data_IF_405991322178
#
_entry.id   IF_405991322178
#
_cell.length_a   1.000
_cell.length_b   1.000
_cell.length_c   1.000
_cell.angle_alpha   90.00
_cell.angle_beta   90.00
_cell.angle_gamma   90.00
#
_symmetry.space_group_name_H-M   'P 1'
#
loop_
_entity.id
_entity.type
_entity.pdbx_description
1 polymer ?
#
# COMPACT_ATOMS: atom_id res chain seq x y z
N UNK A 1 6.22 22.48 -48.70
CA UNK A 1 5.22 21.12 -47.78
C UNK A 1 6.40 20.71 -47.73
N UNK A 2 6.49 20.65 -46.47
CA UNK A 2 7.51 19.06 -46.25
C UNK A 2 6.63 18.64 -44.78
N UNK A 3 6.05 17.13 -45.02
CA UNK A 3 5.54 16.36 -43.61
C UNK A 3 6.36 16.02 -42.83
N UNK A 4 7.78 16.48 -42.78
CA UNK A 4 8.71 15.82 -41.65
C UNK A 4 8.47 16.38 -40.43
N UNK A 5 7.81 18.02 -40.29
CA UNK A 5 7.83 18.66 -38.67
C UNK A 5 6.84 18.51 -38.12
N UNK A 6 5.66 17.80 -38.46
CA UNK A 6 4.49 17.70 -37.58
C UNK A 6 4.28 16.49 -37.01
N UNK A 7 5.35 15.44 -37.28
CA UNK A 7 5.62 14.35 -36.44
C UNK A 7 6.44 13.92 -35.65
N UNK A 8 7.19 15.22 -35.35
CA UNK A 8 8.54 15.25 -34.19
C UNK A 8 7.85 15.84 -32.72
N UNK A 9 7.02 16.64 -32.95
CA UNK A 9 6.19 17.58 -32.09
C UNK A 9 4.96 16.82 -31.37
N UNK A 10 4.28 15.78 -32.21
CA UNK A 10 3.47 14.69 -31.50
C UNK A 10 4.23 13.59 -30.36
N UNK A 11 5.35 13.23 -30.38
CA UNK A 11 5.62 12.47 -29.52
C UNK A 11 6.58 12.93 -28.66
N UNK A 12 6.81 14.41 -28.56
CA UNK A 12 6.73 14.57 -26.81
C UNK A 12 6.16 14.75 -25.88
N UNK A 13 4.83 14.93 -26.25
CA UNK A 13 3.54 15.44 -25.56
C UNK A 13 3.05 14.45 -25.13
N UNK A 14 3.07 13.15 -25.45
CA UNK A 14 1.70 12.25 -25.37
C UNK A 14 2.02 11.58 -24.08
N UNK A 15 3.47 11.52 -22.88
CA UNK A 15 3.24 10.92 -21.48
C UNK A 15 3.01 11.46 -21.15
N UNK A 16 2.53 12.32 -20.66
CA UNK A 16 1.90 13.63 -19.30
C UNK A 16 0.74 13.78 -19.67
N UNK A 17 0.19 14.03 -20.72
CA UNK A 17 -0.96 14.98 -20.79
C UNK A 17 -2.32 13.02 -21.08
N UNK A 18 -1.67 12.31 -21.53
CA UNK A 18 -2.88 11.13 -21.38
C UNK A 18 -3.61 10.55 -20.29
N UNK A 19 -2.18 10.71 -19.40
CA UNK A 19 -3.14 10.47 -17.87
C UNK A 19 -3.84 11.23 -17.26
N UNK A 20 -3.85 12.70 -17.59
CA UNK A 20 -4.86 14.27 -17.03
C UNK A 20 -6.03 13.94 -17.83
N UNK A 21 -5.86 13.74 -19.20
CA UNK A 21 -6.91 13.57 -20.13
C UNK A 21 -7.84 13.00 -19.87
N UNK A 22 -7.01 11.74 -19.13
CA UNK A 22 -8.24 10.35 -19.28
C UNK A 22 -8.88 10.23 -17.83
N UNK A 23 -7.74 10.83 -16.96
CA UNK A 23 -8.94 11.25 -15.43
C UNK A 23 -10.17 12.35 -15.49
N UNK A 24 -9.92 13.52 -16.81
CA UNK A 24 -10.41 14.16 -16.77
C UNK A 24 -12.22 14.10 -17.05
N UNK A 25 -11.50 13.26 -18.59
CA UNK A 25 -12.75 12.48 -19.07
C UNK A 25 -13.68 11.43 -18.46
N UNK A 26 -13.01 10.82 -17.50
CA UNK A 26 -13.66 9.50 -16.54
C UNK A 26 -14.02 10.96 -15.69
N UNK A 27 -13.92 12.13 -15.07
CA UNK A 27 -14.47 12.42 -13.97
C UNK A 27 -16.24 13.07 -14.87
N UNK A 28 -15.72 13.88 -15.94
CA UNK A 28 -16.86 14.25 -16.73
C UNK A 28 -17.65 13.43 -17.50
N UNK A 29 -17.46 12.02 -17.47
CA UNK A 29 -18.48 11.07 -17.53
C UNK A 29 -18.94 11.00 -16.50
N UNK A 30 -18.14 10.77 -15.32
CA UNK A 30 -18.84 10.07 -13.85
C UNK A 30 -19.72 11.62 -13.49
N UNK A 31 -19.60 13.17 -13.79
CA UNK A 31 -20.51 13.72 -13.95
C UNK A 31 -21.39 14.01 -14.87
N UNK A 32 -22.00 13.65 -15.55
CA UNK A 32 -22.43 13.37 -16.96
C UNK A 32 -23.67 12.11 -16.32
N UNK A 33 -23.34 10.91 -15.88
CA UNK A 33 -23.86 9.85 -15.47
C UNK A 33 -24.55 10.09 -14.27
N UNK A 34 -24.24 11.12 -13.18
CA UNK A 34 -24.46 11.95 -11.97
C UNK A 34 -25.88 12.44 -12.16
N UNK A 35 -25.67 13.74 -12.98
CA UNK A 35 -26.33 14.32 -13.58
C UNK A 35 -28.19 13.52 -14.55
N UNK A 36 -27.49 12.48 -15.42
CA UNK A 36 -28.82 11.53 -15.58
C UNK A 36 -29.68 10.50 -14.55
N UNK A 37 -29.06 10.97 -13.13
CA UNK A 37 -29.55 9.57 -12.53
C UNK A 37 -29.25 8.44 -12.33
N UNK A 38 -27.90 8.04 -13.35
CA UNK A 38 -27.30 7.02 -13.05
C UNK A 38 -26.22 6.88 -12.10
N UNK A 39 -26.70 6.58 -11.28
CA UNK A 39 -25.53 6.04 -9.70
C UNK A 39 -24.53 5.01 -11.06
N UNK A 40 -23.20 5.42 -10.96
CA UNK A 40 -22.47 4.25 -11.11
C UNK A 40 -22.50 3.09 -9.80
N UNK A 41 -22.51 1.65 -10.82
CA UNK A 41 -22.56 0.39 -9.79
C UNK A 41 -21.76 0.94 -8.43
N UNK A 42 -21.97 0.84 -7.31
CA UNK A 42 -21.24 1.11 -6.51
C UNK A 42 -20.19 -0.74 -6.29
N UNK A 43 -21.07 -1.63 -6.68
CA UNK A 43 -20.15 -2.68 -6.67
C UNK A 43 -18.80 -2.84 -7.65
N UNK A 44 -18.19 -1.97 -8.26
CA UNK A 44 -16.57 -1.56 -8.56
C UNK A 44 -15.53 -0.72 -7.86
N UNK A 45 -16.22 -0.26 -6.38
CA UNK A 45 -15.57 0.45 -5.72
C UNK A 45 -15.89 -0.38 -3.80
N UNK A 46 -15.95 -1.68 -4.02
CA UNK A 46 -15.95 -2.64 -2.82
C UNK A 46 -14.93 -3.94 -2.77
N UNK A 47 -14.42 -3.60 -1.71
CA UNK A 47 -13.56 -4.98 -1.42
C UNK A 47 -13.99 -6.14 -0.24
N UNK A 48 -14.75 -6.92 -0.22
CA UNK A 48 -14.97 -7.64 1.07
C UNK A 48 -16.27 -6.83 1.19
N UNK A 49 -15.93 -6.97 2.44
CA UNK A 49 -17.22 -5.76 3.00
C UNK A 49 -16.79 -4.36 3.13
N UNK A 50 -16.09 -3.83 2.60
CA UNK A 50 -15.10 -2.30 2.92
C UNK A 50 -15.50 -2.14 1.29
N UNK A 51 -16.39 -0.98 1.71
CA UNK A 51 -15.93 0.26 0.80
C UNK A 51 -15.06 1.18 0.49
N UNK A 52 -14.57 1.22 -0.45
CA UNK A 52 -13.18 2.49 -1.07
C UNK A 52 -13.60 3.48 -1.07
N UNK A 53 -13.16 4.32 -0.52
CA UNK A 53 -13.33 6.06 -0.38
C UNK A 53 -12.35 6.39 -0.84
N UNK A 54 -11.48 7.00 -0.30
CA UNK A 54 -10.52 8.02 -0.91
C UNK A 54 -9.06 7.07 -1.03
N UNK A 55 -8.25 7.39 -1.87
CA UNK A 55 -7.09 7.16 -2.19
C UNK A 55 -6.07 7.84 -1.43
N UNK A 56 -5.05 6.97 -1.07
CA UNK A 56 -4.56 7.52 -0.08
C UNK A 56 -3.00 7.68 -0.56
N UNK A 57 -2.61 6.61 -1.33
CA UNK A 57 -1.38 6.35 -1.90
C UNK A 57 -1.34 5.67 -3.32
N UNK A 58 -0.67 5.65 -4.04
CA UNK A 58 -0.09 4.89 -5.42
C UNK A 58 1.19 4.44 -5.92
N UNK A 59 1.05 3.27 -5.97
CA UNK A 59 2.66 2.73 -6.28
C UNK A 59 2.99 1.75 -7.49
N UNK A 60 4.01 1.53 -7.59
CA UNK A 60 3.93 0.98 -9.23
C UNK A 60 3.53 -0.43 -9.17
N UNK A 61 2.05 -0.53 -9.74
CA UNK A 61 1.22 -1.87 -9.84
C UNK A 61 0.57 -1.63 -8.31
N UNK A 62 0.30 -0.97 -7.61
CA UNK A 62 -0.69 -1.13 -6.55
C UNK A 62 -1.33 0.22 -6.21
N UNK A 63 -2.43 0.22 -5.51
CA UNK A 63 -2.77 1.66 -4.97
C UNK A 63 -3.52 1.02 -3.27
N UNK A 64 -3.23 2.18 -2.65
CA UNK A 64 -3.81 1.72 -1.29
C UNK A 64 -4.79 2.99 -1.40
N UNK A 65 -6.14 2.50 -0.46
CA UNK A 65 -6.97 3.23 -0.64
C UNK A 65 -7.99 3.26 0.98
N UNK A 66 -8.30 4.12 1.35
CA UNK A 66 -9.40 4.38 2.68
C UNK A 66 -10.28 3.52 2.50
N UNK A 67 -10.80 2.61 3.65
CA UNK A 67 -11.93 2.06 2.67
C UNK A 67 -12.97 1.72 4.63
N UNK A 68 -14.25 1.64 4.40
CA UNK A 68 -15.60 1.84 5.56
C UNK A 68 -16.02 0.51 5.48
N UNK A 69 -16.56 0.10 6.31
CA UNK A 69 -17.33 -1.39 6.49
C UNK A 69 -18.76 -0.84 6.45
N UNK A 70 -19.13 -1.66 4.82
CA UNK A 70 -20.44 -1.31 4.72
C UNK A 70 -21.97 -1.62 5.67
N UNK A 71 -21.69 -2.17 6.69
CA UNK A 71 -22.33 -2.53 7.89
C UNK A 71 -21.76 -1.58 9.30
N UNK A 72 -20.77 -0.92 9.35
CA UNK A 72 -20.66 -0.83 10.83
C UNK A 72 -19.12 0.56 10.24
N UNK A 73 -20.13 1.48 10.55
CA UNK A 73 -19.78 3.18 9.88
C UNK A 73 -18.21 3.38 10.94
N UNK A 74 -17.94 2.79 12.31
CA UNK A 74 -16.77 3.10 12.79
C UNK A 74 -15.59 2.49 12.43
N UNK A 75 -15.59 1.32 11.38
CA UNK A 75 -14.93 0.51 10.64
C UNK A 75 -14.36 1.01 10.04
N UNK A 76 -12.93 1.62 9.90
CA UNK A 76 -12.03 1.74 8.46
C UNK A 76 -10.86 0.86 8.63
N UNK A 77 -10.53 1.01 7.20
CA UNK A 77 -9.42 -0.26 7.19
C UNK A 77 -9.07 0.39 5.87
N UNK A 78 -7.68 -0.34 5.63
CA UNK A 78 -6.44 0.55 4.58
C UNK A 78 -6.91 -0.75 3.79
N UNK A 79 -7.11 -0.52 2.35
CA UNK A 79 -7.18 -1.47 1.20
C UNK A 79 -6.09 -1.42 0.31
N UNK A 80 -5.09 -1.94 0.53
CA UNK A 80 -4.16 -2.21 -0.88
C UNK A 80 -4.76 -3.32 -1.73
N UNK A 81 -5.03 -2.67 -3.05
CA UNK A 81 -5.40 -3.32 -4.21
C UNK A 81 -3.88 -3.62 -4.93
N UNK A 82 -3.55 -4.96 -6.05
CA UNK A 82 -2.42 -4.75 -6.24
C UNK A 82 -2.84 -4.58 -7.75
N UNK A 83 -3.17 -3.56 -8.62
CA UNK A 83 -3.82 -3.42 -9.71
C UNK A 83 -3.08 -3.91 -10.78
N UNK A 84 -4.39 -4.79 -11.75
CA UNK A 84 -4.14 -5.58 -12.87
C UNK A 84 -4.47 -4.29 -13.89
N UNK A 85 -4.44 -3.92 -15.26
CA UNK A 85 -4.91 -3.18 -16.36
C UNK A 85 -5.73 -4.02 -17.41
N UNK A 86 -6.54 -3.69 -17.76
CA UNK A 86 -7.67 -4.62 -17.98
C UNK A 86 -7.16 -5.27 -19.45
N UNK A 87 -6.27 -4.40 -19.83
CA UNK A 87 -5.75 -5.48 -21.12
C UNK A 87 -4.55 -6.41 -20.84
N UNK A 88 -4.12 -6.93 -19.57
CA UNK A 88 -3.08 -7.23 -18.56
C UNK A 88 -3.43 -9.30 -18.99
N UNK A 89 -1.98 -9.59 -19.85
CA UNK A 89 -1.95 -11.09 -19.98
C UNK A 89 -2.25 -11.65 -18.62
N UNK A 90 -2.96 -12.86 -18.83
CA UNK A 90 -2.39 -14.18 -17.72
C UNK A 90 -1.54 -13.98 -16.44
N UNK A 91 -0.18 -14.03 -17.45
CA UNK A 91 0.93 -14.28 -16.73
C UNK A 91 1.24 -12.55 -16.01
N UNK A 92 0.41 -11.90 -15.81
CA UNK A 92 1.18 -10.08 -15.55
C UNK A 92 0.13 -10.58 -14.30
N UNK A 93 -1.17 -10.87 -14.57
CA UNK A 93 -2.31 -11.00 -13.63
C UNK A 93 -1.74 -12.40 -12.50
N UNK A 94 -1.59 -13.21 -13.23
CA UNK A 94 -0.78 -14.14 -12.25
C UNK A 94 0.36 -13.67 -11.25
N UNK A 95 1.42 -12.63 -11.36
CA UNK A 95 2.41 -12.49 -10.97
C UNK A 95 2.00 -10.93 -9.75
N UNK A 96 1.00 -10.20 -10.44
CA UNK A 96 0.00 -9.60 -8.91
C UNK A 96 -0.61 -10.16 -8.24
N UNK A 97 -1.13 -11.05 -8.62
CA UNK A 97 -1.53 -12.63 -6.87
C UNK A 97 -0.67 -12.74 -6.24
N UNK A 98 0.84 -13.13 -6.90
CA UNK A 98 1.81 -13.73 -6.31
C UNK A 98 2.65 -12.65 -5.61
N UNK A 99 2.60 -11.62 -5.73
CA UNK A 99 2.96 -10.71 -5.28
C UNK A 99 2.25 -10.25 -3.80
N UNK A 100 1.10 -10.25 -3.76
CA UNK A 100 -0.28 -9.74 -3.12
C UNK A 100 -0.01 -11.02 -1.83
N UNK A 101 -0.38 -12.06 -2.65
CA UNK A 101 -0.08 -13.55 -1.54
C UNK A 101 0.84 -13.91 -0.64
N UNK A 102 2.57 -13.40 -1.37
CA UNK A 102 3.45 -12.96 -0.47
C UNK A 102 3.45 -11.94 0.43
N UNK A 103 3.17 -10.51 -0.06
CA UNK A 103 3.31 -9.47 1.23
C UNK A 103 1.86 -10.45 2.54
N UNK A 104 0.94 -10.90 2.04
CA UNK A 104 0.21 -11.13 2.65
C UNK A 104 0.70 -12.21 4.44
N UNK A 105 1.43 -13.67 3.00
CA UNK A 105 2.19 -14.61 4.28
C UNK A 105 3.42 -13.94 4.66
N UNK A 106 4.17 -12.97 4.28
CA UNK A 106 5.33 -12.25 5.04
C UNK A 106 4.88 -11.78 6.75
N UNK A 107 3.23 -10.79 6.44
CA UNK A 107 2.82 -10.33 7.35
C UNK A 107 2.14 -11.67 8.29
N UNK A 108 1.74 -12.43 8.03
CA UNK A 108 1.07 -12.82 8.80
C UNK A 108 1.74 -13.43 10.07
N UNK A 109 1.00 -13.72 10.69
CA UNK A 109 1.01 -14.04 12.15
C UNK A 109 2.36 -12.84 13.13
N UNK A 110 2.66 -12.12 12.14
CA UNK A 110 3.25 -10.36 12.66
C UNK A 110 2.61 -9.77 13.78
N UNK A 111 2.76 -9.77 14.85
CA UNK A 111 2.17 -8.88 15.79
C UNK A 111 2.82 -8.14 16.80
N UNK A 112 2.98 -7.04 16.12
CA UNK A 112 3.69 -5.74 17.08
C UNK A 112 3.38 -4.35 16.60
N UNK A 113 3.35 -3.43 17.65
CA UNK A 113 2.28 -1.95 17.61
C UNK A 113 3.29 -1.41 16.42
N UNK A 114 4.42 -1.79 16.00
CA UNK A 114 5.60 -0.86 15.25
C UNK A 114 4.99 -1.20 13.73
N UNK A 115 4.23 -2.42 13.64
CA UNK A 115 4.28 -2.68 12.15
C UNK A 115 2.72 -2.85 12.02
N UNK A 116 2.27 -2.21 10.50
CA UNK A 116 1.20 -2.09 9.75
C UNK A 116 0.09 -3.63 9.79
N UNK A 117 -0.39 -3.71 11.11
CA UNK A 117 -1.45 -5.07 10.74
C UNK A 117 -2.04 -5.31 9.90
N UNK A 118 -1.54 -6.57 8.98
CA UNK A 118 -2.61 -6.93 8.15
C UNK A 118 -3.99 -8.08 8.74
N UNK A 119 -4.78 -8.03 7.97
CA UNK A 119 -6.15 -8.27 8.71
C UNK A 119 -6.65 -9.67 7.68
N UNK A 120 -6.75 -9.40 6.24
CA UNK A 120 -7.88 -10.39 5.54
C UNK A 120 -6.88 -9.93 4.21
N UNK A 121 -7.20 -11.43 3.31
CA UNK A 121 -6.41 -10.80 2.06
C UNK A 121 -7.81 -11.57 0.82
N UNK A 122 -8.22 -10.69 -0.08
CA UNK A 122 -9.48 -10.38 -1.09
C UNK A 122 -8.54 -10.35 -2.74
N UNK A 123 -9.43 -11.72 -3.14
CA UNK A 123 -9.09 -11.80 -4.84
C UNK A 123 -10.26 -11.30 -5.41
N UNK A 124 -10.63 -9.56 -6.11
CA UNK A 124 -11.86 -8.93 -6.63
C UNK A 124 -11.42 -8.70 -8.14
N UNK A 125 -12.42 -8.15 -8.69
CA UNK A 125 -12.14 -7.59 -10.38
C UNK A 125 -10.65 -6.73 -10.71
N UNK A 126 -10.83 -5.92 -9.43
CA UNK A 126 -9.88 -5.04 -9.75
C UNK A 126 -8.06 -5.55 -9.35
N UNK A 127 -8.20 -6.75 -8.82
CA UNK A 127 -6.69 -7.25 -8.58
C UNK A 127 -7.11 -7.94 -6.99
N UNK A 128 -5.95 -8.80 -6.41
CA UNK A 128 -5.93 -8.95 -5.47
C UNK A 128 -5.65 -7.90 -4.23
N UNK A 129 -6.47 -7.98 -3.11
CA UNK A 129 -6.42 -7.50 -2.32
C UNK A 129 -5.41 -7.36 -0.99
N UNK A 130 -5.03 -6.34 -0.48
CA UNK A 130 -4.95 -6.80 1.04
C UNK A 130 -5.49 -5.92 2.09
N UNK A 131 -6.07 -6.38 3.30
CA UNK A 131 -6.74 -5.56 4.22
C UNK A 131 -6.18 -5.26 5.22
N UNK A 132 -5.83 -3.98 5.60
CA UNK A 132 -4.63 -3.62 7.08
C UNK A 132 -6.03 -2.79 8.02
N UNK A 133 -4.93 -2.56 9.17
CA UNK A 133 -5.51 -1.67 10.15
C UNK A 133 -5.16 -0.30 9.59
N UNK A 134 -6.56 0.45 9.88
CA UNK A 134 -6.36 2.13 9.32
C UNK A 134 -6.64 2.97 10.43
N UNK A 135 -5.52 3.64 10.97
CA UNK A 135 -6.16 5.03 10.97
C UNK A 135 -5.89 6.15 10.88
N UNK A 136 -7.30 6.82 10.36
CA UNK A 136 -7.68 8.16 8.98
C UNK A 136 -6.72 9.18 9.33
N UNK A 137 -6.46 9.49 11.02
CA UNK A 137 -5.55 10.47 11.42
C UNK A 137 -3.65 10.38 11.48
N UNK A 138 -3.46 8.71 10.91
CA UNK A 138 -2.17 8.78 10.82
C UNK A 138 -1.65 9.38 9.05
N UNK A 139 -0.36 9.83 9.15
CA UNK A 139 0.25 10.97 8.11
C UNK A 139 1.73 9.86 7.77
N UNK A 140 1.98 9.87 6.79
CA UNK A 140 3.42 9.10 6.59
C UNK A 140 4.23 10.25 6.61
N UNK A 141 5.64 9.48 7.05
CA UNK A 141 6.50 10.46 7.36
C UNK A 141 7.08 11.65 6.29
N UNK A 142 7.49 10.94 5.71
CA UNK A 142 7.55 12.14 3.98
C UNK A 142 7.28 13.29 4.68
N UNK A 143 5.46 13.36 4.37
CA UNK A 143 4.83 13.87 4.73
C UNK A 143 4.49 14.93 5.83
N UNK A 144 4.93 14.45 7.26
CA UNK A 144 4.81 14.61 8.33
C UNK A 144 6.43 15.75 8.52
N UNK A 145 7.43 15.20 7.55
CA UNK A 145 8.71 15.86 7.12
C UNK A 145 8.35 17.16 7.21
N UNK A 146 8.13 17.00 5.53
CA UNK A 146 7.43 18.14 4.43
C UNK A 146 6.86 18.97 5.20
N UNK A 147 5.38 18.99 5.54
CA UNK A 147 4.65 19.80 6.50
C UNK A 147 4.70 20.36 8.00
N UNK A 148 5.40 19.67 8.50
CA UNK A 148 5.39 19.77 9.78
C UNK A 148 6.83 19.39 10.33
N UNK A 149 7.57 19.48 9.40
CA UNK A 149 9.04 18.68 10.05
C UNK A 149 9.87 19.89 11.23
N UNK A 150 9.35 20.94 10.63
CA UNK A 150 10.35 22.13 11.91
C UNK A 150 9.74 22.36 12.81
N UNK A 151 8.11 21.59 13.07
CA UNK A 151 7.56 21.82 14.64
C UNK A 151 7.92 20.74 15.45
N UNK A 152 8.70 19.54 14.82
CA UNK A 152 8.98 18.56 15.80
C UNK A 152 10.12 18.90 16.48
N UNK A 153 9.84 18.56 18.02
CA UNK A 153 11.23 18.86 18.78
C UNK A 153 12.21 17.73 18.67
N UNK A 154 13.42 18.00 19.17
CA UNK A 154 14.55 16.91 19.10
C UNK A 154 14.19 16.24 19.87
N UNK A 155 13.19 16.21 21.13
CA UNK A 155 12.40 14.48 21.81
C UNK A 155 12.08 13.39 20.87
N UNK A 156 11.20 14.50 19.76
CA UNK A 156 10.16 13.66 19.06
C UNK A 156 10.89 12.92 17.84
N UNK A 157 11.40 13.47 17.21
CA UNK A 157 12.74 12.87 16.12
C UNK A 157 13.22 11.23 17.02
N UNK A 158 13.85 11.99 18.24
CA UNK A 158 14.66 11.42 18.91
C UNK A 158 13.78 9.65 19.07
N UNK A 159 12.33 9.43 19.84
CA UNK A 159 11.59 8.92 19.73
C UNK A 159 11.24 8.27 18.62
N UNK A 160 11.14 8.93 17.11
CA UNK A 160 10.79 8.37 16.06
C UNK A 160 11.87 7.35 15.49
N UNK A 161 13.03 7.93 15.69
CA UNK A 161 14.20 6.86 15.08
C UNK A 161 14.52 5.48 16.24
N UNK A 162 14.17 6.02 17.55
CA UNK A 162 13.94 4.82 18.37
C UNK A 162 12.67 3.79 18.19
N UNK A 163 11.90 3.89 18.11
CA UNK A 163 10.45 3.40 17.65
C UNK A 163 10.77 2.90 16.26
N UNK A 164 11.46 3.25 15.39
CA UNK A 164 12.13 2.57 14.32
C UNK A 164 12.81 1.52 14.57
N UNK A 165 14.22 1.85 15.50
CA UNK A 165 15.11 1.09 15.98
C UNK A 165 14.07 -0.41 16.13
N UNK A 166 13.24 -0.27 17.35
CA UNK A 166 13.02 -0.99 18.02
C UNK A 166 11.93 -2.38 17.00
N UNK A 167 11.08 -1.61 16.10
CA UNK A 167 10.43 -2.44 15.63
C UNK A 167 11.11 -3.22 14.15
N UNK A 168 12.38 -2.17 13.86
CA UNK A 168 13.19 -3.47 12.92
C UNK A 168 13.84 -4.28 13.71
N UNK A 169 14.47 -4.43 14.57
CA UNK A 169 14.81 -5.27 16.20
C UNK A 169 14.13 -6.35 16.11
N UNK A 170 12.86 -6.06 16.28
CA UNK A 170 11.78 -7.04 16.35
C UNK A 170 11.75 -7.77 15.14
N UNK A 171 11.31 -7.34 14.04
CA UNK A 171 11.39 -8.00 12.75
C UNK A 171 12.56 -8.96 12.40
N UNK A 172 13.54 -8.29 12.43
CA UNK A 172 15.11 -9.02 12.15
C UNK A 172 15.27 -9.97 13.36
N UNK A 173 14.50 -10.33 14.86
CA UNK A 173 14.43 -11.45 15.32
C UNK A 173 12.85 -12.47 14.84
N UNK A 174 12.24 -11.88 14.29
CA UNK A 174 11.73 -12.89 13.39
C UNK A 174 12.00 -13.31 11.76
N UNK A 175 12.82 -13.03 11.32
CA UNK A 175 13.95 -13.06 10.39
C UNK A 175 13.28 -12.66 9.27
N UNK A 176 12.31 -11.00 9.58
CA UNK A 176 11.92 -9.97 8.07
C UNK A 176 12.55 -9.18 8.34
N UNK A 177 13.57 -8.77 6.82
CA UNK A 177 13.40 -8.28 6.53
C UNK A 177 13.14 -6.63 5.26
N UNK A 178 12.75 -5.77 5.71
CA UNK A 178 12.17 -5.14 4.92
C UNK A 178 12.73 -4.39 3.60
N UNK A 179 13.96 -4.60 3.24
CA UNK A 179 14.66 -4.09 2.18
C UNK A 179 14.87 -3.03 1.62
N UNK A 180 13.22 -2.21 1.69
CA UNK A 180 12.86 -1.06 0.79
C UNK A 180 12.57 0.14 1.98
N UNK A 181 13.16 0.23 3.28
CA UNK A 181 12.67 1.29 3.85
C UNK A 181 13.13 2.83 3.58
N UNK A 182 12.26 3.46 3.77
CA UNK A 182 12.04 4.79 3.34
C UNK A 182 11.04 5.85 4.13
N UNK A 183 11.15 6.54 4.28
CA UNK A 183 9.62 7.99 4.92
C UNK A 183 8.78 7.63 4.74
N UNK A 184 8.76 6.95 3.15
CA UNK A 184 7.42 6.70 2.43
C UNK A 184 6.44 5.44 3.11
N UNK A 185 7.55 4.56 4.06
CA UNK A 185 7.13 3.62 4.43
C UNK A 185 6.75 3.20 5.88
N UNK A 186 6.49 4.41 6.71
CA UNK A 186 6.17 4.66 7.99
C UNK A 186 5.07 5.63 7.38
N UNK A 187 4.08 5.05 8.88
CA UNK A 187 3.05 6.35 9.03
C UNK A 187 3.45 6.58 10.75
N UNK A 188 3.09 7.56 11.30
CA UNK A 188 3.27 8.39 12.21
C UNK A 188 1.53 8.70 12.82
N UNK A 189 1.35 8.43 14.01
CA UNK A 189 0.26 8.24 14.78
C UNK A 189 0.38 9.48 15.53
N UNK A 190 -0.58 9.98 16.23
CA UNK A 190 -0.93 10.82 17.74
C UNK A 190 -0.16 12.24 16.94
N UNK A 191 -0.09 12.93 16.07
CA UNK A 191 0.10 14.08 15.41
C UNK A 191 -0.63 15.16 16.25
N UNK A 192 -0.47 16.34 17.00
CA UNK A 192 -1.03 17.03 17.93
C UNK A 192 -1.09 16.47 19.27
N UNK A 193 -1.16 15.06 19.66
CA UNK A 193 -1.09 14.61 21.31
C UNK A 193 0.03 14.33 21.89
N UNK A 194 1.29 15.22 21.87
CA UNK A 194 2.49 15.12 22.03
C UNK A 194 2.87 13.52 22.31
N UNK A 195 2.43 12.50 21.90
CA UNK A 195 3.44 11.01 21.85
C UNK A 195 2.95 10.92 20.34
N UNK A 196 4.35 10.89 19.37
CA UNK A 196 4.36 10.33 18.15
C UNK A 196 4.29 8.62 18.61
N UNK A 197 3.84 8.15 17.65
CA UNK A 197 4.00 7.08 17.80
C UNK A 197 3.89 6.08 15.89
N UNK A 198 4.85 5.13 15.19
CA UNK A 198 4.74 4.67 13.94
C UNK A 198 4.48 3.49 13.91
N UNK A 199 3.87 3.15 12.41
CA UNK A 199 4.23 1.67 12.04
C UNK A 199 4.76 1.68 11.16
N UNK A 200 5.50 0.82 10.51
CA UNK A 200 6.03 0.20 8.91
C UNK A 200 4.87 0.03 7.97
N UNK A 201 5.18 -0.35 7.08
CA UNK A 201 4.16 -0.79 5.76
C UNK A 201 5.31 -0.90 4.61
N UNK A 202 4.64 -1.26 3.85
CA UNK A 202 4.87 -1.58 2.18
C UNK A 202 6.50 -2.75 2.19
N UNK A 203 5.53 -3.73 2.78
CA UNK A 203 6.54 -5.02 2.84
C UNK A 203 6.63 -6.04 1.83
N UNK A 204 5.77 -5.03 0.56
CA UNK A 204 6.21 -6.24 -0.72
C UNK A 204 7.87 -6.89 -1.30
N UNK A 205 8.78 -5.73 -1.29
CA UNK A 205 9.70 -6.18 -1.57
C UNK A 205 10.74 -7.23 0.07
N UNK A 206 9.69 -7.05 1.13
CA UNK A 206 10.38 -7.97 1.94
C UNK A 206 10.86 -9.74 1.74
N UNK A 207 11.59 -10.03 2.57
CA UNK A 207 12.10 -11.41 2.51
C UNK A 207 11.96 -11.65 4.22
N UNK A 208 11.11 -13.14 4.14
CA UNK A 208 11.43 -13.49 5.48
C UNK A 208 11.84 -14.98 5.48
N UNK A 209 13.26 -15.42 5.80
CA UNK A 209 13.81 -16.47 6.08
C UNK A 209 12.99 -17.36 7.00
N UNK A 210 11.65 -18.07 6.42
CA UNK A 210 11.29 -19.13 7.55
C UNK A 210 12.06 -20.10 7.50
N UNK A 211 13.42 -20.58 8.69
CA UNK A 211 14.37 -21.26 8.34
C UNK A 211 13.47 -22.82 8.38
N UNK A 212 14.12 -23.53 7.16
CA UNK A 212 13.48 -25.16 7.47
C UNK A 212 14.02 -25.67 9.36
N UNK A 213 13.00 -25.93 9.75
CA UNK A 213 13.63 -26.15 10.92
C UNK A 213 14.36 -27.80 10.91
N UNK A 214 15.67 -27.56 11.31
CA UNK A 214 16.64 -27.90 10.73
C UNK A 214 16.31 -29.25 11.87
N UNK A 215 15.98 -30.39 11.43
CA UNK A 215 15.63 -31.56 12.06
C UNK A 215 16.93 -32.24 12.85
N UNK A 216 16.93 -32.31 14.34
CA UNK A 216 17.70 -32.76 15.23
C UNK A 216 18.52 -33.61 14.99
N UNK A 217 18.08 -34.81 14.32
CA UNK A 217 18.65 -35.88 14.21
C UNK A 217 19.38 -36.61 12.85
N UNK A 218 20.50 -36.28 12.74
CA UNK A 218 21.38 -37.29 11.49
C UNK A 218 22.92 -37.34 12.21
N UNK A 219 22.84 -38.43 13.54
CA UNK A 219 23.77 -38.49 13.74
C UNK A 219 24.08 -39.94 12.85
N UNK A 220 25.30 -39.86 11.69
CA UNK A 220 25.80 -40.35 11.30
C UNK A 220 26.92 -40.93 12.28
N UNK A 221 26.70 -42.19 12.76
CA UNK A 221 27.55 -43.19 13.12
C UNK A 221 28.45 -43.44 12.09
N UNK A 222 29.60 -43.34 11.91
CA UNK A 222 30.59 -44.64 11.19
C UNK A 222 31.16 -45.78 11.83
N UNK A 223 31.07 -46.41 11.69
CA UNK A 223 32.25 -47.67 12.17
C UNK A 223 33.31 -47.87 10.94
#
# INVERSE_FOLDING_TARGET
>A
DDPGIVGALANGVTNRSATTVDSQQARAIARGLTEAGIRPSNKHRQVGDYRLGKLLSEGEGFQDWEAQHVSIDTVHRRVRIYTVASASTPEARATRVRQARREFEILEGIDHPGILKVKDYKETELGPALIFDHDPKAMRLDHLLRDHGKDLSVTQRLQLVRDIAETLKYAHSKRLYHRALGPQSILVHGIGSGALHLRLMNWQTASRNVGESASPYTVHRTT
#
